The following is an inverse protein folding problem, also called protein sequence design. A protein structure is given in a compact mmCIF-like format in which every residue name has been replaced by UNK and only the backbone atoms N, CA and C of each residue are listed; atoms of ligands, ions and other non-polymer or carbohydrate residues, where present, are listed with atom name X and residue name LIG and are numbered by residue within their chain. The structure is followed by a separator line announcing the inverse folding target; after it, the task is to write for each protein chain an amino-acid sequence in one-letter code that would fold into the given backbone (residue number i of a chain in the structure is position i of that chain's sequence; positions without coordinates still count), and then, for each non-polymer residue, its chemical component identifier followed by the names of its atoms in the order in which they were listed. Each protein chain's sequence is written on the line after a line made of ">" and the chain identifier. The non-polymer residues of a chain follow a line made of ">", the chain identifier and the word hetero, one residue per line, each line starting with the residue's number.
data_IF_645227837742
#
_entry.id   IF_645227837742
#
_cell.length_a   1.000
_cell.length_b   1.000
_cell.length_c   1.000
_cell.angle_alpha   90.00
_cell.angle_beta   90.00
_cell.angle_gamma   90.00
#
_symmetry.space_group_name_H-M   'P 1'
#
loop_
_entity.id
_entity.type
_entity.pdbx_description
1 polymer ?
#
# COMPACT_ATOMS: atom_id res chain seq x y z
N UNK A 1 4.21 -35.83 -10.42
CA UNK A 1 5.53 -35.17 -9.88
C UNK A 1 5.68 -34.30 -8.81
N UNK A 2 6.24 -34.14 -8.15
CA UNK A 2 5.94 -32.29 -7.17
C UNK A 2 6.34 -31.68 -8.03
N UNK A 3 5.70 -29.92 -7.85
CA UNK A 3 6.61 -29.48 -8.62
C UNK A 3 8.23 -29.02 -8.31
N UNK A 4 8.46 -28.65 -9.70
CA UNK A 4 9.94 -27.83 -9.11
C UNK A 4 9.74 -26.75 -8.82
N UNK A 5 10.49 -26.23 -7.49
CA UNK A 5 10.72 -24.80 -6.91
C UNK A 5 11.65 -23.64 -7.22
N UNK A 6 11.20 -22.27 -7.35
CA UNK A 6 12.14 -21.32 -8.07
C UNK A 6 11.95 -19.89 -7.09
N UNK A 7 13.13 -19.71 -6.51
CA UNK A 7 12.94 -18.41 -5.96
C UNK A 7 13.83 -16.68 -6.37
N UNK A 8 13.34 -16.00 -6.57
CA UNK A 8 13.98 -15.17 -7.79
C UNK A 8 14.09 -14.15 -6.27
N UNK A 9 15.63 -13.57 -5.74
CA UNK A 9 15.72 -12.69 -4.94
C UNK A 9 16.32 -11.43 -5.56
N UNK A 10 15.11 -10.52 -5.10
CA UNK A 10 16.50 -8.95 -5.82
C UNK A 10 17.02 -8.47 -4.48
N UNK A 11 18.07 -8.06 -4.92
CA UNK A 11 19.51 -7.56 -3.88
C UNK A 11 19.74 -6.08 -4.29
N UNK A 12 18.64 -5.19 -4.93
CA UNK A 12 18.67 -3.89 -5.57
C UNK A 12 19.46 -3.19 -4.54
N UNK A 13 20.70 -2.53 -5.08
CA UNK A 13 21.33 -1.03 -4.28
C UNK A 13 21.04 0.13 -5.37
N UNK A 14 20.34 0.17 -5.86
CA UNK A 14 19.76 1.15 -7.05
C UNK A 14 18.58 0.86 -6.99
N UNK A 15 17.33 1.95 -7.37
CA UNK A 15 16.18 1.78 -8.36
C UNK A 15 16.25 0.84 -9.67
N UNK A 16 15.85 -0.48 -10.05
CA UNK A 16 15.59 -0.97 -10.89
C UNK A 16 14.53 -1.68 -11.26
N UNK A 17 14.31 -1.74 -12.86
CA UNK A 17 13.02 -2.18 -13.51
C UNK A 17 13.38 -3.33 -14.59
N UNK A 18 12.34 -4.04 -14.35
CA UNK A 18 12.01 -5.29 -15.14
C UNK A 18 10.60 -4.94 -16.51
N UNK A 19 10.95 -5.12 -17.43
CA UNK A 19 10.23 -5.06 -18.50
C UNK A 19 10.15 -6.59 -19.34
N UNK A 20 9.03 -6.66 -19.67
CA UNK A 20 8.85 -7.93 -20.65
C UNK A 20 7.86 -9.07 -20.08
N UNK A 21 8.20 -10.36 -20.50
CA UNK A 21 7.24 -11.54 -19.23
C UNK A 21 7.82 -11.88 -18.42
N UNK A 22 7.14 -12.00 -16.81
CA UNK A 22 7.25 -12.26 -15.59
C UNK A 22 6.48 -13.19 -15.34
N UNK A 23 6.58 -14.76 -15.54
CA UNK A 23 6.14 -15.99 -14.96
C UNK A 23 7.04 -17.47 -14.79
N UNK A 24 6.27 -18.15 -14.41
CA UNK A 24 7.08 -19.36 -13.86
C UNK A 24 6.89 -20.59 -15.39
N UNK A 25 5.50 -20.17 -16.09
CA UNK A 25 5.44 -21.04 -17.44
C UNK A 25 6.48 -20.12 -18.82
N UNK A 26 7.05 -21.80 -19.15
CA UNK A 26 7.64 -21.25 -20.57
C UNK A 26 6.55 -20.85 -22.10
N UNK A 27 6.93 -19.79 -22.99
CA UNK A 27 6.10 -20.02 -24.54
C UNK A 27 7.15 -20.22 -25.37
N UNK A 28 6.38 -20.92 -26.36
CA UNK A 28 6.92 -21.22 -27.82
C UNK A 28 7.08 -20.01 -28.75
N UNK A 29 7.85 -20.56 -29.88
CA UNK A 29 8.06 -19.57 -30.47
C UNK A 29 6.76 -19.19 -31.43
N UNK A 30 5.42 -19.40 -31.02
CA UNK A 30 4.46 -18.70 -31.27
C UNK A 30 3.96 -18.16 -30.36
N UNK A 31 4.00 -17.33 -28.92
CA UNK A 31 3.29 -17.38 -28.18
C UNK A 31 2.36 -18.00 -26.90
N UNK A 32 2.62 -19.46 -27.82
CA UNK A 32 1.85 -20.11 -26.84
C UNK A 32 2.20 -20.66 -25.34
N UNK A 33 1.54 -20.11 -24.36
CA UNK A 33 1.45 -20.83 -23.21
C UNK A 33 2.15 -22.03 -22.94
N UNK A 34 2.71 -22.47 -22.07
CA UNK A 34 2.94 -24.03 -22.10
C UNK A 34 3.26 -24.22 -20.79
N UNK A 35 2.29 -24.53 -19.78
CA UNK A 35 2.35 -24.36 -18.11
C UNK A 35 3.21 -25.37 -17.97
N UNK A 36 4.40 -24.71 -16.39
CA UNK A 36 5.04 -26.08 -16.20
C UNK A 36 4.84 -26.33 -14.71
N UNK A 37 4.57 -27.36 -14.21
CA UNK A 37 5.23 -28.06 -13.35
C UNK A 37 5.96 -27.35 -12.00
N UNK A 38 6.00 -25.73 -12.01
CA UNK A 38 6.99 -25.16 -11.38
C UNK A 38 5.94 -23.90 -10.17
N UNK A 39 6.64 -23.42 -9.27
CA UNK A 39 5.90 -22.90 -8.32
C UNK A 39 7.07 -21.78 -8.15
N UNK A 40 7.07 -20.59 -8.87
CA UNK A 40 8.01 -19.55 -8.99
C UNK A 40 7.35 -18.80 -7.67
N UNK A 41 8.60 -18.10 -6.53
CA UNK A 41 8.14 -17.09 -5.64
C UNK A 41 9.26 -15.85 -5.75
N UNK A 42 9.04 -14.92 -5.34
CA UNK A 42 9.66 -14.11 -5.14
C UNK A 42 9.98 -12.95 -3.82
N UNK A 43 11.45 -12.75 -3.95
CA UNK A 43 11.62 -12.18 -2.35
C UNK A 43 12.18 -10.44 -3.16
N UNK A 44 11.97 -9.27 -2.09
CA UNK A 44 12.34 -8.52 -2.30
C UNK A 44 13.24 -7.87 -1.02
N UNK A 45 14.58 -7.95 -1.19
CA UNK A 45 15.81 -7.50 0.05
C UNK A 45 16.43 -6.76 -0.37
N UNK A 46 16.10 -5.21 -1.23
CA UNK A 46 17.21 -4.17 -1.83
C UNK A 46 17.60 -3.08 -0.48
N UNK A 47 18.50 -2.59 -0.37
CA UNK A 47 19.03 -2.01 0.18
C UNK A 47 18.83 -0.30 -0.10
N UNK A 48 18.54 0.44 1.34
CA UNK A 48 18.64 1.82 1.84
C UNK A 48 17.07 1.93 0.86
N UNK A 49 15.88 1.48 0.90
CA UNK A 49 14.99 1.76 0.03
C UNK A 49 14.62 1.37 -1.75
N UNK A 50 16.29 1.15 -2.24
CA UNK A 50 16.25 0.58 -3.31
C UNK A 50 14.63 -0.17 -4.05
N UNK A 51 14.12 0.38 -5.03
CA UNK A 51 13.57 -0.08 -5.61
C UNK A 51 13.72 -1.20 -6.61
N UNK A 52 12.53 -2.52 -6.35
CA UNK A 52 12.53 -3.42 -8.17
C UNK A 52 10.94 -3.40 -8.41
N UNK A 53 10.47 -2.39 -9.84
CA UNK A 53 9.66 -2.28 -10.87
C UNK A 53 9.49 -3.45 -11.49
N UNK A 54 8.57 -4.51 -11.20
CA UNK A 54 8.57 -5.57 -12.66
C UNK A 54 6.92 -5.15 -13.48
N UNK A 55 7.42 -4.61 -14.54
CA UNK A 55 6.43 -4.05 -15.50
C UNK A 55 5.70 -5.45 -16.79
N UNK A 56 5.36 -6.40 -15.77
CA UNK A 56 4.30 -6.99 -16.71
C UNK A 56 3.17 -7.38 -15.78
N UNK A 57 2.37 -7.86 -16.68
CA UNK A 57 1.31 -8.89 -15.81
C UNK A 57 2.08 -10.49 -14.84
N UNK A 58 2.26 -9.85 -13.66
CA UNK A 58 2.95 -10.91 -13.34
C UNK A 58 1.85 -12.31 -13.33
N UNK A 59 2.76 -13.32 -13.71
CA UNK A 59 1.67 -14.96 -13.30
C UNK A 59 2.49 -15.84 -12.90
N UNK A 60 2.96 -16.11 -11.53
CA UNK A 60 3.01 -17.68 -11.11
C UNK A 60 2.53 -17.43 -9.51
N UNK A 61 2.59 -18.67 -9.43
CA UNK A 61 2.27 -19.47 -7.80
C UNK A 61 2.44 -19.63 -6.48
N UNK A 62 3.68 -18.93 -6.40
CA UNK A 62 4.26 -18.95 -5.15
C UNK A 62 4.27 -17.58 -4.45
N UNK A 63 5.30 -17.76 -3.64
CA UNK A 63 5.01 -16.53 -2.66
C UNK A 63 5.55 -15.23 -3.23
N UNK A 64 4.54 -13.88 -2.45
CA UNK A 64 5.93 -12.96 -2.51
C UNK A 64 5.83 -12.30 -1.19
N UNK A 65 7.43 -11.84 -1.19
CA UNK A 65 8.27 -11.94 0.52
C UNK A 65 9.02 -10.23 -0.18
N UNK A 66 8.41 -9.58 1.06
CA UNK A 66 9.26 -7.99 1.40
C UNK A 66 9.72 -7.87 2.61
N UNK A 67 11.51 -8.07 2.60
CA UNK A 67 11.94 -7.75 3.70
C UNK A 67 12.56 -6.50 3.82
N UNK A 68 13.19 -6.04 2.82
CA UNK A 68 13.62 -4.77 2.71
C UNK A 68 13.91 -3.89 1.19
N UNK A 69 13.68 -2.52 0.71
CA UNK A 69 13.73 -2.15 -0.35
C UNK A 69 12.21 -2.07 -0.68
N UNK A 70 11.57 -1.93 -1.84
CA UNK A 70 10.34 -1.50 -2.17
C UNK A 70 10.02 -2.52 -3.75
N UNK A 71 9.31 -2.75 -3.37
CA UNK A 71 8.78 -3.93 -4.40
C UNK A 71 7.36 -3.48 -5.23
N UNK A 72 7.31 -2.90 -6.76
CA UNK A 72 6.41 -2.98 -7.47
C UNK A 72 5.71 -3.61 -8.19
N UNK A 73 4.58 -4.19 -8.46
CA UNK A 73 4.70 -5.54 -9.52
C UNK A 73 2.67 -4.68 -9.77
N UNK A 74 2.61 -5.59 -10.83
CA UNK A 74 1.18 -5.56 -11.35
C UNK A 74 0.77 -7.00 -11.45
N UNK A 75 -0.63 -7.30 -11.26
CA UNK A 75 -0.84 -8.71 -11.85
C UNK A 75 -2.16 -8.77 -11.85
N UNK A 76 -3.22 -9.12 -13.51
CA UNK A 76 -4.54 -9.49 -13.29
C UNK A 76 -4.65 -10.67 -12.68
N UNK A 77 -4.12 -11.79 -12.05
CA UNK A 77 -4.57 -12.68 -11.66
C UNK A 77 -4.04 -13.25 -10.27
N UNK A 78 -4.41 -13.31 -9.17
CA UNK A 78 -4.06 -13.84 -7.87
C UNK A 78 -2.83 -14.28 -7.82
N UNK A 79 -1.41 -13.35 -7.57
CA UNK A 79 -0.13 -14.34 -7.26
C UNK A 79 -0.66 -15.21 -5.77
N UNK A 80 0.75 -16.07 -5.05
CA UNK A 80 0.87 -16.37 -3.73
C UNK A 80 0.57 -15.49 -3.00
N UNK A 81 0.44 -16.36 -2.17
CA UNK A 81 0.96 -15.05 -0.32
C UNK A 81 1.63 -14.08 -0.48
N UNK A 82 0.99 -12.95 -0.47
CA UNK A 82 2.14 -11.74 0.09
C UNK A 82 2.63 -11.99 1.82
N UNK A 83 3.95 -11.79 1.95
CA UNK A 83 4.28 -11.52 3.69
C UNK A 83 5.10 -10.54 3.44
N UNK A 84 4.96 -9.35 4.50
CA UNK A 84 5.71 -7.81 4.78
C UNK A 84 6.38 -8.22 5.79
N UNK A 85 7.40 -8.33 6.09
CA UNK A 85 8.77 -8.69 7.01
C UNK A 85 8.90 -7.24 7.48
N UNK A 86 9.35 -6.34 6.31
CA UNK A 86 10.36 -4.60 6.09
C UNK A 86 9.63 -4.29 4.85
N UNK A 87 10.48 -3.47 4.43
CA UNK A 87 10.57 -2.34 3.61
C UNK A 87 8.78 -2.20 2.91
N UNK A 88 8.83 -1.98 1.27
CA UNK A 88 7.88 -1.56 1.13
C UNK A 88 7.58 -1.79 -0.62
N UNK A 89 5.32 -2.43 -0.16
CA UNK A 89 5.22 -2.88 -1.25
C UNK A 89 4.02 -2.29 -2.44
N UNK A 90 4.02 -2.16 -3.15
CA UNK A 90 2.83 -1.43 -4.19
C UNK A 90 2.42 -2.16 -5.49
N UNK A 91 1.33 -2.02 -5.80
CA UNK A 91 0.44 -1.86 -7.11
C UNK A 91 1.09 -0.65 -8.08
N UNK A 92 1.05 -1.48 -9.63
CA UNK A 92 1.56 -0.09 -10.36
C UNK A 92 -0.08 -1.00 -11.66
N UNK A 93 -0.06 -0.43 -12.87
CA UNK A 93 -0.63 -0.44 -13.96
C UNK A 93 -2.02 -1.00 -13.70
N UNK A 94 -3.06 -0.22 -12.61
CA UNK A 94 -4.20 -0.73 -12.47
C UNK A 94 -4.10 -1.61 -10.78
N UNK A 95 -2.90 -2.38 -10.45
CA UNK A 95 -2.79 -2.95 -9.31
C UNK A 95 -2.42 -4.48 -9.62
N UNK A 96 -2.18 -4.78 -7.79
CA UNK A 96 -1.93 -6.26 -7.80
C UNK A 96 -2.51 -7.15 -7.28
N UNK A 97 -2.64 -8.29 -7.05
CA UNK A 97 -3.99 -9.53 -6.90
C UNK A 97 -2.97 -10.66 -6.23
N UNK A 98 -3.24 -10.82 -4.44
CA UNK A 98 -2.65 -12.17 -4.07
C UNK A 98 -3.28 -12.41 -3.31
N UNK A 99 -3.36 -14.11 -2.94
CA UNK A 99 -4.17 -14.65 -2.66
C UNK A 99 -4.31 -14.23 -1.45
N UNK A 100 -3.25 -13.98 -0.53
CA UNK A 100 -3.39 -13.74 0.76
C UNK A 100 -2.48 -12.40 0.53
N UNK A 101 -2.71 -11.54 2.35
CA UNK A 101 -1.55 -10.33 2.74
C UNK A 101 -1.54 -11.37 4.47
N UNK A 102 -0.09 -11.04 4.89
CA UNK A 102 0.15 -11.08 6.22
C UNK A 102 1.32 -9.57 6.00
N UNK A 103 1.00 -8.78 7.40
CA UNK A 103 1.68 -7.73 7.70
C UNK A 103 2.42 -7.85 9.06
N UNK A 104 4.04 -8.42 8.85
CA UNK A 104 4.52 -7.78 10.57
C UNK A 104 4.97 -6.80 10.17
N UNK A 105 5.12 -6.06 9.41
CA UNK A 105 6.04 -4.90 9.26
C UNK A 105 6.19 -4.40 7.56
N UNK A 106 6.57 -3.18 7.71
CA UNK A 106 6.70 -2.34 6.52
C UNK A 106 5.40 -1.55 5.65
N UNK A 107 5.67 -0.85 4.56
CA UNK A 107 4.57 -0.12 4.10
C UNK A 107 3.88 0.05 2.63
N UNK A 108 2.78 0.30 2.84
CA UNK A 108 2.33 0.24 1.29
C UNK A 108 2.69 1.72 0.68
N UNK A 109 3.20 1.22 -1.01
CA UNK A 109 3.28 2.46 -1.32
C UNK A 109 2.45 2.70 -2.47
N UNK A 110 2.20 3.56 -2.74
CA UNK A 110 1.26 3.95 -4.27
C UNK A 110 2.32 4.91 -5.07
N UNK A 111 3.08 3.79 -5.95
CA UNK A 111 3.91 4.41 -6.61
C UNK A 111 4.18 5.71 -7.62
N UNK A 112 2.61 5.92 -8.24
CA UNK A 112 2.47 6.87 -9.21
C UNK A 112 1.31 7.48 -8.57
N UNK A 113 1.60 9.38 -7.53
CA UNK A 113 0.77 10.00 -6.90
C UNK A 113 0.04 10.51 -7.97
N UNK A 114 0.03 10.34 -9.49
CA UNK A 114 -0.90 11.03 -10.92
C UNK A 114 -2.06 9.79 -11.06
N UNK A 115 -2.13 8.73 -10.73
CA UNK A 115 -2.98 7.47 -10.66
C UNK A 115 -4.01 8.11 -9.42
N UNK A 116 -3.95 9.05 -8.55
CA UNK A 116 -4.88 9.82 -7.64
C UNK A 116 -5.83 10.77 -8.35
N UNK A 117 -5.07 11.42 -9.54
CA UNK A 117 -5.72 12.99 -10.27
C UNK A 117 -6.69 11.93 -10.98
N UNK A 118 -6.04 10.46 -11.13
CA UNK A 118 -7.20 10.19 -12.55
C UNK A 118 -8.83 9.41 -11.64
N UNK A 119 -8.65 9.44 -10.37
CA UNK A 119 -9.77 8.97 -9.94
C UNK A 119 -9.35 7.38 -9.54
N UNK A 120 -8.64 6.47 -10.33
CA UNK A 120 -8.41 5.11 -9.52
C UNK A 120 -7.02 4.78 -9.32
N UNK A 121 -6.25 5.13 -7.95
CA UNK A 121 -5.43 4.79 -7.80
C UNK A 121 -4.64 2.59 -7.74
N UNK A 122 -3.48 2.72 -7.97
CA UNK A 122 -3.23 1.21 -7.84
C UNK A 122 -3.39 0.78 -6.96
N UNK A 123 -4.31 -0.14 -6.81
CA UNK A 123 -4.52 -1.20 -5.39
C UNK A 123 -4.14 -2.49 -5.19
N UNK A 124 -4.10 -2.88 -4.69
CA UNK A 124 -3.69 -4.56 -3.67
C UNK A 124 -5.19 -4.91 -3.86
N UNK A 125 -5.51 -6.03 -4.08
CA UNK A 125 -6.44 -6.51 -4.31
C UNK A 125 -6.00 -8.69 -3.35
N UNK A 126 -6.37 -8.74 -2.12
CA UNK A 126 -6.49 -9.91 -1.69
C UNK A 126 -7.52 -10.86 -1.65
N UNK A 127 -7.78 -12.23 -2.21
CA UNK A 127 -8.50 -12.79 -2.46
C UNK A 127 -9.04 -13.15 -1.59
N UNK A 128 -8.16 -13.68 -0.32
CA UNK A 128 -7.88 -13.81 0.81
C UNK A 128 -8.34 -12.77 2.14
N UNK A 129 -7.69 -13.50 3.29
CA UNK A 129 -7.44 -12.39 4.50
C UNK A 129 -5.96 -11.77 4.23
N UNK A 130 -6.75 -10.23 4.32
CA UNK A 130 -5.49 -9.66 4.96
C UNK A 130 -5.49 -9.51 6.58
N UNK A 131 -4.00 -10.00 6.52
CA UNK A 131 -3.76 -10.16 8.62
C UNK A 131 -3.01 -8.76 8.48
N UNK A 132 -2.97 -8.25 10.06
CA UNK A 132 -1.89 -7.68 10.49
C UNK A 132 -1.60 -8.29 12.09
N UNK A 133 -0.19 -8.76 11.60
CA UNK A 133 0.40 -9.42 12.82
C UNK A 133 1.78 -8.91 13.52
N UNK A 134 2.14 -7.92 12.89
CA UNK A 134 3.22 -7.02 13.40
C UNK A 134 2.79 -5.77 14.31
N UNK A 135 3.41 -5.20 15.22
CA UNK A 135 3.19 -4.26 16.03
C UNK A 135 3.06 -2.78 15.64
N UNK A 136 2.52 -1.76 15.64
CA UNK A 136 2.63 -0.58 15.21
C UNK A 136 1.64 -0.53 13.92
N UNK A 137 1.99 0.90 13.31
CA UNK A 137 1.44 0.86 11.98
C UNK A 137 1.90 0.76 11.02
N UNK A 138 1.08 0.54 10.21
CA UNK A 138 1.97 0.30 8.66
C UNK A 138 1.79 1.64 8.04
N UNK A 139 2.69 2.10 7.25
CA UNK A 139 2.58 3.49 6.77
C UNK A 139 1.94 2.77 5.08
N UNK A 140 1.30 4.10 4.73
CA UNK A 140 0.38 4.60 3.57
C UNK A 140 1.55 5.60 2.94
N UNK A 141 2.35 5.25 2.16
CA UNK A 141 3.25 6.07 1.55
C UNK A 141 2.96 6.55 0.45
N UNK A 142 2.68 7.85 -0.11
CA UNK A 142 1.41 8.60 -1.40
C UNK A 142 2.78 8.74 -2.13
N UNK A 143 3.98 8.87 -2.34
CA UNK A 143 5.04 9.30 -2.98
C UNK A 143 5.14 10.69 -3.61
N UNK A 144 4.63 11.86 -2.40
CA UNK A 144 4.81 13.30 -2.48
C UNK A 144 3.73 13.53 -3.07
N UNK A 145 2.37 12.78 -2.97
CA UNK A 145 0.70 13.48 -3.16
C UNK A 145 0.24 14.71 -2.57
N UNK A 146 0.49 15.95 -3.29
CA UNK A 146 -0.34 16.57 -2.81
C UNK A 146 -1.93 17.04 -2.97
N UNK A 147 -2.94 16.30 -1.81
CA UNK A 147 -3.77 15.92 -1.69
C UNK A 147 -4.76 17.40 -1.52
N UNK A 148 -4.22 18.59 -1.38
CA UNK A 148 -4.91 19.85 -0.85
C UNK A 148 -5.88 19.77 -1.78
N UNK A 149 -6.23 18.98 -3.14
CA UNK A 149 -6.74 19.44 -4.33
C UNK A 149 -8.31 18.44 -4.08
N UNK A 150 -7.76 17.19 -3.01
CA UNK A 150 -9.13 16.46 -3.04
C UNK A 150 -10.11 17.12 -1.77
N UNK A 151 -9.15 18.07 -0.84
CA UNK A 151 -10.04 18.28 0.12
C UNK A 151 -11.11 19.48 0.06
N UNK A 152 -10.78 20.23 -1.20
CA UNK A 152 -11.73 20.92 -1.72
C UNK A 152 -13.20 20.68 -2.07
N UNK A 153 -12.83 19.26 -2.35
CA UNK A 153 -14.31 18.59 -3.65
C UNK A 153 -15.00 17.80 -2.10
N UNK A 154 -14.23 17.81 -0.78
CA UNK A 154 -14.59 16.91 0.09
C UNK A 154 -15.55 16.10 0.61
N UNK A 155 -15.70 15.22 -0.44
CA UNK A 155 -16.02 13.96 -0.31
C UNK A 155 -15.46 12.64 -1.57
N UNK A 156 -14.03 13.15 -1.59
CA UNK A 156 -13.54 12.03 -2.55
C UNK A 156 -12.86 10.83 -1.52
N UNK A 157 -13.40 9.65 -1.84
CA UNK A 157 -12.90 8.65 -1.16
C UNK A 157 -11.88 7.08 -2.18
N UNK A 158 -10.81 7.31 -2.11
CA UNK A 158 -9.85 6.19 -2.84
C UNK A 158 -9.55 4.92 -1.86
N UNK A 159 -10.22 3.87 -2.46
CA UNK A 159 -9.83 2.25 -2.26
C UNK A 159 -8.22 2.10 -2.45
N UNK A 160 -7.64 1.66 -1.63
CA UNK A 160 -6.04 1.45 -1.53
C UNK A 160 -5.82 -0.28 -1.09
N UNK A 161 -6.80 -0.67 -0.45
CA UNK A 161 -6.65 -2.07 -0.51
C UNK A 161 -8.02 -3.06 -0.38
N UNK A 162 -8.60 -3.92 -1.08
CA UNK A 162 -9.18 -4.40 -0.55
C UNK A 162 -9.11 -6.01 0.05
N UNK A 163 -10.28 -6.73 0.12
CA UNK A 163 -9.60 -7.81 0.95
C UNK A 163 -10.83 -8.75 0.91
N UNK A 164 -11.03 -10.55 1.18
CA UNK A 164 -12.17 -10.89 1.42
C UNK A 164 -12.41 -11.03 2.83
N UNK A 165 -11.28 -11.06 3.75
CA UNK A 165 -11.33 -10.97 5.34
C UNK A 165 -10.06 -9.73 6.04
N UNK A 166 -10.63 -9.50 7.64
CA UNK A 166 -9.32 -8.84 7.83
C UNK A 166 -9.06 -10.09 8.84
N UNK A 167 -7.85 -9.26 9.25
CA UNK A 167 -7.61 -9.91 10.64
C UNK A 167 -6.53 -9.67 11.24
N UNK A 168 -6.75 -8.92 12.94
CA UNK A 168 -5.47 -8.41 13.56
C UNK A 168 -5.79 -6.71 13.37
N UNK A 169 -6.84 -6.37 13.10
CA UNK A 169 -6.98 -4.53 12.66
C UNK A 169 -7.80 -4.35 14.09
N UNK A 170 -7.63 -2.93 14.16
CA UNK A 170 -8.71 -2.55 14.55
C UNK A 170 -10.18 -1.82 14.25
N UNK A 171 -11.00 -1.67 14.74
CA UNK A 171 -12.62 -0.67 14.17
C UNK A 171 -12.04 0.49 13.59
N UNK A 172 -11.36 1.17 14.07
CA UNK A 172 -10.93 2.72 13.44
C UNK A 172 -9.07 2.31 12.65
N UNK A 173 -9.54 2.48 11.19
CA UNK A 173 -8.44 2.16 10.94
C UNK A 173 -7.40 3.14 10.84
N UNK A 174 -7.46 4.25 11.25
CA UNK A 174 -6.64 5.28 11.85
C UNK A 174 -5.67 4.58 13.02
N UNK A 175 -5.91 3.94 13.80
CA UNK A 175 -5.16 3.72 14.62
C UNK A 175 -3.59 2.01 14.13
N UNK A 176 -4.02 1.37 12.88
CA UNK A 176 -3.34 0.50 12.04
C UNK A 176 -2.36 1.65 11.09
N UNK A 177 -3.02 2.65 10.87
CA UNK A 177 -2.15 2.71 9.09
C UNK A 177 -1.92 4.32 9.44
N UNK A 178 -0.82 4.95 9.10
CA UNK A 178 -0.09 6.63 9.28
C UNK A 178 0.28 6.43 7.71
N UNK A 179 -0.04 8.03 7.67
CA UNK A 179 0.73 8.54 6.32
C UNK A 179 1.82 8.76 6.22
N UNK A 180 2.79 8.75 5.39
CA UNK A 180 3.97 9.32 4.78
C UNK A 180 3.95 9.43 3.56
N UNK A 181 4.84 10.69 2.94
CA UNK A 181 5.23 11.37 1.97
C UNK A 181 4.36 12.19 1.70
N UNK A 182 2.62 12.80 1.88
CA UNK A 182 1.59 13.09 1.99
C UNK A 182 2.02 14.53 2.15
N UNK A 183 1.02 15.57 1.17
CA UNK A 183 1.24 16.98 1.09
C UNK A 183 0.38 17.83 1.42
N UNK A 184 0.07 18.88 1.95
CA UNK A 184 -1.06 19.55 1.89
C UNK A 184 -2.30 19.36 2.18
N UNK A 185 -2.75 17.68 2.69
CA UNK A 185 -3.72 17.39 3.50
C UNK A 185 -3.28 16.60 4.63
N UNK A 186 -4.24 16.06 5.40
CA UNK A 186 -4.17 15.08 6.32
C UNK A 186 -4.77 13.92 5.89
N UNK A 187 -4.71 12.74 5.56
CA UNK A 187 -4.89 11.58 5.28
C UNK A 187 -6.30 10.98 6.86
N UNK A 188 -7.13 10.55 6.11
CA UNK A 188 -7.97 9.59 7.32
C UNK A 188 -8.37 8.73 6.88
N UNK A 189 -8.01 7.71 7.26
CA UNK A 189 -8.01 6.06 7.12
C UNK A 189 -9.42 5.44 7.94
N UNK A 190 -10.32 4.60 6.57
CA UNK A 190 -11.65 4.07 6.80
C UNK A 190 -11.64 3.26 6.55
N UNK A 191 -12.43 2.00 7.17
CA UNK A 191 -12.55 0.48 6.36
C UNK A 191 -14.33 0.64 6.36
N UNK A 192 -14.52 0.72 4.41
CA UNK A 192 -15.47 0.26 3.81
C UNK A 192 -15.99 -0.98 3.80
N UNK A 193 -16.45 -2.07 4.99
CA UNK A 193 -16.28 -3.41 4.89
C UNK A 193 -15.33 -4.03 5.10
N UNK A 194 -14.26 -4.70 4.16
CA UNK A 194 -12.87 -5.31 4.04
C UNK A 194 -12.00 -4.70 3.19
N UNK A 195 -12.73 -3.73 2.84
CA UNK A 195 -11.53 -2.20 1.56
C UNK A 195 -11.33 -1.27 2.97
N UNK A 196 -10.00 -0.90 2.86
CA UNK A 196 -9.04 0.26 3.56
C UNK A 196 -9.39 1.06 2.57
N UNK A 197 -9.88 2.42 3.29
CA UNK A 197 -9.93 3.77 2.37
C UNK A 197 -9.56 4.67 2.52
N UNK A 198 -9.15 5.99 1.95
CA UNK A 198 -8.33 7.02 2.73
C UNK A 198 -9.49 8.47 1.43
N UNK A 199 -9.37 9.21 2.75
CA UNK A 199 -9.69 10.49 2.50
C UNK A 199 -9.46 11.71 2.45
N UNK A 200 -9.00 12.99 2.23
CA UNK A 200 -8.28 13.90 2.53
C UNK A 200 -8.76 15.18 3.21
N UNK A 201 -8.60 15.53 4.64
CA UNK A 201 -8.99 16.73 5.48
C UNK A 201 -8.11 17.29 5.31
N UNK A 202 -8.53 18.91 5.23
CA UNK A 202 -7.64 20.04 5.62
C UNK A 202 -6.46 20.03 6.92
N UNK A 203 -5.36 20.53 6.43
CA UNK A 203 -4.06 20.66 7.54
C UNK A 203 -5.04 21.96 8.18
N UNK A 204 -5.45 21.39 9.63
CA UNK A 204 -5.54 22.75 10.54
C UNK A 204 -4.86 23.62 10.73
N UNK A 205 -5.41 25.10 10.34
CA UNK A 205 -4.42 25.99 9.56
C UNK A 205 -4.04 27.01 11.10
N UNK A 206 -2.80 26.96 11.47
CA UNK A 206 -2.59 28.16 12.71
C UNK A 206 -3.23 29.09 13.16
N UNK A 207 -3.85 29.75 12.38
CA UNK A 207 -4.85 30.92 13.48
C UNK A 207 -6.20 30.07 13.81
N UNK A 208 -6.65 28.63 13.58
CA UNK A 208 -8.01 27.99 14.11
C UNK A 208 -7.30 27.35 15.34
N UNK A 209 -6.21 27.01 15.51
CA UNK A 209 -5.44 26.58 16.71
C UNK A 209 -4.98 27.80 17.83
N UNK A 210 -4.74 28.97 17.47
CA UNK A 210 -4.46 29.54 17.72
C UNK A 210 -5.97 30.20 19.03
N UNK A 211 -7.09 30.22 17.75
CA UNK A 211 -8.59 30.81 18.31
C UNK A 211 -8.73 29.65 19.29
N UNK A 212 -8.79 28.42 19.38
CA UNK A 212 -8.92 27.61 20.13
C UNK A 212 -8.39 27.54 21.47
N UNK A 213 -7.04 28.30 21.58
CA UNK A 213 -6.21 28.68 22.66
C UNK A 213 -6.89 30.21 23.33
N UNK A 214 -6.69 30.99 22.20
CA UNK A 214 -7.20 32.53 22.82
C UNK A 214 -8.96 32.13 23.41
N UNK A 215 -9.55 31.32 22.93
CA UNK A 215 -11.16 30.76 23.59
C UNK A 215 -10.84 30.31 24.56
N UNK A 216 -10.54 29.49 25.00
CA UNK A 216 -10.54 29.00 25.96
C UNK A 216 -9.51 29.92 27.51
N UNK A 217 -8.28 30.40 26.82
CA UNK A 217 -8.11 31.81 28.11
C UNK A 217 -8.65 32.66 28.26
N UNK A 218 -9.87 33.36 27.55
CA UNK A 218 -11.06 33.95 27.69
C UNK A 218 -12.15 33.12 28.72
N UNK A 219 -12.71 32.01 28.27
CA UNK A 219 -12.89 31.24 29.42
C UNK A 219 -12.40 31.14 30.84
N UNK A 220 -11.05 31.09 30.78
CA UNK A 220 -10.40 30.95 32.03
C UNK A 220 -10.18 32.07 32.89
N UNK A 221 -10.30 33.52 32.06
CA UNK A 221 -10.16 34.60 32.50
C UNK A 221 -11.31 34.66 32.57
N UNK A 222 -12.64 34.53 32.52
CA UNK A 222 -13.77 35.19 32.80
C UNK A 222 -14.40 34.44 33.81
N UNK A 223 -13.74 33.31 33.96
CA UNK A 223 -14.36 32.41 35.07
C UNK A 223 -13.85 32.75 36.72
N UNK A 224 -12.04 33.14 37.00
CA UNK A 224 -11.56 33.73 37.47
C UNK A 224 -12.03 35.39 37.89
N UNK A 225 -12.79 35.64 37.32
CA UNK A 225 -13.53 37.24 37.45
C UNK A 225 -14.74 36.85 38.25
N UNK A 226 -15.17 35.51 37.98
CA UNK A 226 -16.55 35.65 39.21
C UNK A 226 -16.05 34.74 40.21
N UNK A 227 -15.25 34.13 40.45
CA UNK A 227 -14.70 34.20 41.70
C UNK A 227 -14.12 35.19 42.50
#
# INVERSE_FOLDING_TARGET
>A
MDPSTVKIIFTNKTDCEFTGRFTENKFDGNDKKEELNTVMSVKMAGQNGAKQIIRADAEFTGTVEVESGTLIMHSTAALGKLTMTGGAFGGIDGGVKVSEAEWLGGDIVFHNAEAFMGGSPDKITVDGTFAKTGEGKIGVDFSGLDASIFVEDGNLVFDLITANALEGFSADANDDFAAKNLLGAVADFAWAGNTLTVSFSQVPEPAAVAAIFGALALGLAAWRRRK
#
